data_IF_252270904450
#
_entry.id   IF_252270904450
#
_cell.length_a   1.000
_cell.length_b   1.000
_cell.length_c   1.000
_cell.angle_alpha   90.00
_cell.angle_beta   90.00
_cell.angle_gamma   90.00
#
_symmetry.space_group_name_H-M   'P 1'
#
loop_
_entity.id
_entity.type
_entity.pdbx_description
1 polymer ?
2 non-polymer ?
3 non-polymer ?
4 non-polymer ?
5 water ?
#
# COMPACT_ATOMS: atom_id res chain seq x y z
N UNK A 23 -16.72 -19.78 13.47
CA UNK A 23 -15.90 -19.87 12.25
C UNK A 23 -16.76 -19.99 10.99
N UNK A 24 -16.54 -19.11 10.01
CA UNK A 24 -17.19 -19.26 8.72
C UNK A 24 -16.50 -20.36 7.90
N UNK A 25 -17.09 -20.64 6.74
CA UNK A 25 -16.43 -21.54 5.80
C UNK A 25 -15.14 -20.93 5.28
N UNK A 26 -15.14 -19.63 5.01
CA UNK A 26 -13.96 -18.98 4.42
C UNK A 26 -12.76 -19.05 5.37
N UNK A 27 -13.00 -18.82 6.68
CA UNK A 27 -11.88 -18.89 7.62
C UNK A 27 -11.32 -20.32 7.73
N UNK A 28 -12.22 -21.32 7.80
CA UNK A 28 -11.81 -22.73 7.84
C UNK A 28 -10.85 -23.07 6.70
N UNK A 29 -11.24 -22.72 5.46
CA UNK A 29 -10.43 -23.02 4.29
C UNK A 29 -9.13 -22.26 4.29
N UNK A 30 -9.15 -20.95 4.63
CA UNK A 30 -7.92 -20.20 4.62
C UNK A 30 -6.95 -20.73 5.69
N UNK A 31 -7.47 -21.00 6.89
CA UNK A 31 -6.57 -21.42 7.98
C UNK A 31 -5.92 -22.77 7.68
N UNK A 32 -6.59 -23.59 6.88
CA UNK A 32 -6.10 -24.94 6.56
C UNK A 32 -5.23 -24.98 5.31
N UNK A 33 -5.10 -23.89 4.56
CA UNK A 33 -4.34 -23.95 3.32
C UNK A 33 -2.84 -23.87 3.59
N UNK A 34 -2.05 -24.48 2.70
CA UNK A 34 -0.60 -24.24 2.69
C UNK A 34 -0.36 -22.87 2.09
N UNK A 35 0.63 -22.17 2.61
CA UNK A 35 0.97 -20.84 2.11
C UNK A 35 2.19 -21.00 1.21
N UNK A 36 2.06 -20.80 -0.10
CA UNK A 36 3.21 -20.98 -1.00
C UNK A 36 4.25 -19.92 -0.73
N UNK A 37 5.42 -20.19 -1.25
CA UNK A 37 6.52 -19.28 -0.97
C UNK A 37 6.31 -17.95 -1.68
N UNK A 38 7.07 -16.96 -1.21
CA UNK A 38 7.05 -15.63 -1.82
C UNK A 38 7.42 -15.72 -3.29
N UNK A 39 8.42 -16.53 -3.62
CA UNK A 39 8.80 -16.65 -5.02
C UNK A 39 7.64 -17.24 -5.85
N UNK A 40 7.06 -18.34 -5.38
CA UNK A 40 5.92 -18.94 -6.11
C UNK A 40 4.78 -17.92 -6.32
N UNK A 41 4.47 -17.11 -5.28
CA UNK A 41 3.38 -16.12 -5.37
C UNK A 41 3.75 -14.86 -6.13
N UNK A 42 5.01 -14.67 -6.49
CA UNK A 42 5.45 -13.52 -7.26
C UNK A 42 5.27 -12.19 -6.52
N UNK A 43 5.05 -12.22 -5.20
CA UNK A 43 4.84 -10.96 -4.47
C UNK A 43 6.12 -10.15 -4.27
N UNK A 44 7.30 -10.66 -4.64
CA UNK A 44 8.49 -9.80 -4.57
C UNK A 44 8.68 -8.91 -5.80
N UNK A 45 7.88 -9.08 -6.83
CA UNK A 45 8.09 -8.38 -8.11
C UNK A 45 7.33 -7.05 -8.11
N UNK A 46 8.01 -5.97 -8.46
CA UNK A 46 7.32 -4.70 -8.62
C UNK A 46 6.20 -4.76 -9.67
N UNK A 47 6.27 -5.70 -10.63
CA UNK A 47 5.29 -5.83 -11.71
C UNK A 47 4.09 -6.68 -11.35
N UNK A 48 3.95 -7.07 -10.10
CA UNK A 48 2.89 -7.98 -9.67
C UNK A 48 1.50 -7.47 -10.08
N UNK A 49 0.61 -8.42 -10.40
CA UNK A 49 -0.78 -8.11 -10.71
C UNK A 49 -1.64 -9.15 -10.02
N UNK A 50 -2.81 -8.71 -9.52
CA UNK A 50 -3.73 -9.59 -8.83
C UNK A 50 -4.91 -10.02 -9.71
N UNK A 51 -4.95 -9.63 -10.99
CA UNK A 51 -6.19 -9.88 -11.74
C UNK A 51 -6.57 -11.37 -11.79
N UNK A 52 -5.58 -12.23 -11.85
CA UNK A 52 -5.85 -13.67 -11.99
C UNK A 52 -6.10 -14.39 -10.66
N UNK A 53 -5.98 -13.68 -9.53
CA UNK A 53 -6.07 -14.25 -8.19
C UNK A 53 -7.48 -14.24 -7.63
N UNK A 54 -7.88 -15.36 -7.02
CA UNK A 54 -9.12 -15.38 -6.27
C UNK A 54 -8.92 -14.66 -4.95
N UNK A 55 -10.03 -14.35 -4.26
CA UNK A 55 -9.95 -13.78 -2.91
C UNK A 55 -9.10 -14.63 -1.98
N UNK A 56 -9.29 -15.94 -2.00
CA UNK A 56 -8.51 -16.80 -1.12
C UNK A 56 -7.03 -16.69 -1.46
N UNK A 57 -6.68 -16.61 -2.76
CA UNK A 57 -5.27 -16.47 -3.09
C UNK A 57 -4.68 -15.15 -2.60
N UNK A 58 -5.46 -14.05 -2.66
CA UNK A 58 -4.90 -12.81 -2.13
C UNK A 58 -4.71 -12.92 -0.62
N UNK A 59 -5.59 -13.63 0.08
CA UNK A 59 -5.39 -13.83 1.53
C UNK A 59 -4.13 -14.62 1.81
N UNK A 60 -3.84 -15.65 0.99
CA UNK A 60 -2.61 -16.41 1.22
C UNK A 60 -1.40 -15.57 0.93
N UNK A 61 -1.45 -14.75 -0.15
CA UNK A 61 -0.38 -13.79 -0.39
C UNK A 61 -0.16 -12.89 0.82
N UNK A 62 -1.25 -12.49 1.46
CA UNK A 62 -1.06 -11.56 2.57
C UNK A 62 -0.40 -12.26 3.77
N UNK A 63 -0.72 -13.54 3.99
CA UNK A 63 -0.05 -14.27 5.07
C UNK A 63 1.42 -14.36 4.78
N UNK A 64 1.76 -14.61 3.51
CA UNK A 64 3.17 -14.74 3.15
C UNK A 64 3.93 -13.44 3.37
N UNK A 65 3.28 -12.28 3.12
CA UNK A 65 3.96 -11.03 3.43
C UNK A 65 4.33 -10.91 4.92
N UNK A 66 3.37 -11.20 5.79
CA UNK A 66 3.62 -11.11 7.23
C UNK A 66 4.72 -12.08 7.62
N UNK A 67 4.67 -13.27 7.03
CA UNK A 67 5.63 -14.32 7.41
C UNK A 67 7.04 -13.97 6.98
N UNK A 68 7.22 -13.50 5.73
CA UNK A 68 8.57 -13.25 5.21
C UNK A 68 9.14 -11.92 5.65
N UNK A 69 8.33 -11.04 6.23
CA UNK A 69 8.90 -9.92 6.95
C UNK A 69 9.23 -10.29 8.40
N UNK A 70 8.99 -11.54 8.78
CA UNK A 70 9.27 -12.06 10.11
C UNK A 70 8.38 -11.49 11.18
N UNK A 71 7.22 -10.97 10.78
CA UNK A 71 6.31 -10.41 11.77
C UNK A 71 5.54 -11.48 12.52
N UNK A 72 5.26 -12.64 11.87
CA UNK A 72 4.55 -13.70 12.57
C UNK A 72 5.42 -14.20 13.72
N UNK A 73 6.71 -14.41 13.45
CA UNK A 73 7.66 -14.89 14.45
C UNK A 73 7.90 -13.85 15.54
N UNK A 74 8.34 -12.66 15.13
CA UNK A 74 8.84 -11.68 16.07
C UNK A 74 7.77 -11.16 17.00
N UNK A 75 6.48 -11.28 16.62
CA UNK A 75 5.37 -10.75 17.41
C UNK A 75 4.38 -11.83 17.84
N UNK A 76 4.76 -13.11 17.69
CA UNK A 76 4.01 -14.27 18.15
C UNK A 76 2.54 -14.26 17.72
N UNK A 77 2.28 -14.11 16.42
CA UNK A 77 0.88 -14.12 16.01
C UNK A 77 0.40 -15.54 15.85
N UNK A 78 -0.79 -15.81 16.38
CA UNK A 78 -1.44 -17.09 16.14
C UNK A 78 -1.95 -17.14 14.71
N UNK A 79 -1.85 -18.31 14.09
CA UNK A 79 -2.20 -18.44 12.67
C UNK A 79 -3.65 -18.12 12.42
N UNK A 80 -4.57 -18.69 13.21
CA UNK A 80 -5.99 -18.43 12.99
C UNK A 80 -6.35 -16.97 13.27
N UNK A 81 -5.58 -16.29 14.13
CA UNK A 81 -5.85 -14.89 14.45
C UNK A 81 -5.48 -14.00 13.26
N UNK A 82 -4.26 -14.16 12.74
CA UNK A 82 -3.87 -13.50 11.48
C UNK A 82 -4.87 -13.80 10.36
N UNK A 83 -5.30 -15.07 10.23
CA UNK A 83 -6.29 -15.42 9.20
C UNK A 83 -7.62 -14.67 9.41
N UNK A 84 -8.15 -14.67 10.63
CA UNK A 84 -9.38 -13.94 10.86
C UNK A 84 -9.19 -12.43 10.60
N UNK A 85 -8.07 -11.88 11.04
CA UNK A 85 -7.81 -10.45 10.81
C UNK A 85 -7.79 -10.13 9.32
N UNK A 86 -7.07 -10.94 8.53
CA UNK A 86 -7.01 -10.68 7.09
C UNK A 86 -8.42 -10.73 6.51
N UNK A 87 -9.24 -11.66 6.97
CA UNK A 87 -10.56 -11.75 6.37
C UNK A 87 -11.48 -10.66 6.87
N UNK A 88 -11.25 -10.16 8.08
CA UNK A 88 -12.04 -9.03 8.54
C UNK A 88 -11.67 -7.79 7.74
N UNK A 89 -10.38 -7.56 7.50
CA UNK A 89 -9.98 -6.41 6.69
C UNK A 89 -10.64 -6.50 5.32
N UNK A 90 -10.52 -7.67 4.67
CA UNK A 90 -11.08 -7.81 3.33
C UNK A 90 -12.58 -7.55 3.31
N UNK A 91 -13.29 -8.04 4.31
CA UNK A 91 -14.74 -7.87 4.35
C UNK A 91 -15.16 -6.42 4.57
N UNK A 92 -14.30 -5.59 5.16
CA UNK A 92 -14.70 -4.23 5.41
C UNK A 92 -14.29 -3.27 4.29
N UNK A 93 -13.86 -3.79 3.15
CA UNK A 93 -13.84 -3.04 1.89
C UNK A 93 -15.11 -3.37 1.13
N UNK A 94 -15.56 -2.45 0.28
CA UNK A 94 -16.82 -2.63 -0.43
C UNK A 94 -16.53 -3.12 -1.85
N UNK A 95 -17.09 -4.28 -2.20
CA UNK A 95 -16.81 -4.88 -3.50
C UNK A 95 -17.41 -4.06 -4.63
N UNK A 96 -18.51 -3.35 -4.36
CA UNK A 96 -19.24 -2.49 -5.30
C UNK A 96 -18.51 -1.19 -5.70
N UNK A 97 -17.35 -0.89 -5.11
CA UNK A 97 -16.60 0.34 -5.42
C UNK A 97 -15.52 -0.07 -6.40
N UNK A 98 -15.45 0.60 -7.55
CA UNK A 98 -14.70 0.03 -8.68
C UNK A 98 -13.19 -0.01 -8.39
N UNK A 99 -12.64 1.06 -7.80
CA UNK A 99 -11.21 1.05 -7.52
C UNK A 99 -10.87 0.92 -6.04
N UNK A 100 -11.50 1.70 -5.16
CA UNK A 100 -11.09 1.74 -3.74
C UNK A 100 -11.74 0.56 -3.01
N UNK A 101 -11.17 -0.63 -3.23
CA UNK A 101 -11.72 -1.86 -2.65
C UNK A 101 -10.56 -2.72 -2.14
N UNK A 102 -10.86 -3.95 -1.71
CA UNK A 102 -9.81 -4.80 -1.16
C UNK A 102 -8.63 -4.99 -2.12
N UNK A 103 -8.91 -5.09 -3.42
CA UNK A 103 -7.78 -5.34 -4.35
C UNK A 103 -6.81 -4.15 -4.37
N UNK A 104 -7.31 -2.94 -4.25
CA UNK A 104 -6.39 -1.81 -4.15
C UNK A 104 -5.56 -1.89 -2.86
N UNK A 105 -6.21 -2.20 -1.75
CA UNK A 105 -5.47 -2.32 -0.48
C UNK A 105 -4.44 -3.44 -0.55
N UNK A 106 -4.86 -4.58 -1.11
CA UNK A 106 -3.96 -5.72 -1.28
C UNK A 106 -2.77 -5.35 -2.15
N UNK A 107 -3.01 -4.61 -3.26
CA UNK A 107 -1.89 -4.21 -4.10
C UNK A 107 -0.97 -3.23 -3.41
N UNK A 108 -1.55 -2.28 -2.66
CA UNK A 108 -0.71 -1.33 -1.91
C UNK A 108 0.23 -2.07 -0.96
N UNK A 109 -0.32 -3.03 -0.20
CA UNK A 109 0.52 -3.86 0.68
C UNK A 109 1.57 -4.66 -0.09
N UNK A 110 1.20 -5.23 -1.25
CA UNK A 110 2.21 -5.94 -2.02
C UNK A 110 3.32 -5.00 -2.50
N UNK A 111 2.98 -3.77 -2.92
CA UNK A 111 4.03 -2.82 -3.25
C UNK A 111 4.91 -2.53 -2.03
N UNK A 112 4.32 -2.43 -0.82
CA UNK A 112 5.11 -2.19 0.40
C UNK A 112 6.08 -3.36 0.63
N UNK A 113 5.58 -4.56 0.44
CA UNK A 113 6.41 -5.77 0.62
C UNK A 113 7.55 -5.78 -0.37
N UNK A 114 7.25 -5.48 -1.64
CA UNK A 114 8.30 -5.46 -2.67
C UNK A 114 9.33 -4.37 -2.40
N UNK A 115 8.88 -3.15 -2.03
CA UNK A 115 9.85 -2.09 -1.71
C UNK A 115 10.72 -2.47 -0.52
N UNK A 116 10.15 -3.15 0.47
CA UNK A 116 10.90 -3.55 1.66
C UNK A 116 11.97 -4.57 1.30
N UNK A 117 11.63 -5.54 0.43
CA UNK A 117 12.48 -6.69 0.07
C UNK A 117 13.33 -6.35 -1.15
N UNK A 118 12.72 -6.43 -2.34
CA UNK A 118 13.45 -6.10 -3.58
C UNK A 118 13.96 -4.66 -3.56
N UNK A 119 13.19 -3.74 -2.98
CA UNK A 119 13.67 -2.37 -2.90
C UNK A 119 14.68 -2.13 -1.79
N UNK A 120 14.90 -3.15 -0.97
CA UNK A 120 15.88 -3.14 0.12
C UNK A 120 15.60 -2.01 1.13
N UNK A 121 14.33 -1.64 1.29
CA UNK A 121 13.98 -0.68 2.34
C UNK A 121 13.98 -1.33 3.73
N UNK A 122 13.81 -2.66 3.80
CA UNK A 122 13.63 -3.36 5.09
C UNK A 122 14.71 -3.00 6.10
N UNK A 123 15.95 -2.89 5.66
CA UNK A 123 17.05 -2.75 6.61
C UNK A 123 17.22 -1.33 7.11
N UNK A 124 16.52 -0.37 6.50
CA UNK A 124 16.51 1.01 6.95
C UNK A 124 15.51 1.27 8.09
N UNK A 125 14.70 0.28 8.48
CA UNK A 125 13.52 0.48 9.33
C UNK A 125 13.52 -0.50 10.50
N UNK A 126 12.81 -0.15 11.55
CA UNK A 126 12.71 -1.11 12.65
C UNK A 126 11.60 -2.11 12.38
N UNK A 127 11.60 -3.18 13.17
CA UNK A 127 10.57 -4.21 13.07
C UNK A 127 9.19 -3.64 13.33
N UNK A 128 9.07 -2.75 14.35
CA UNK A 128 7.78 -2.15 14.66
C UNK A 128 7.30 -1.26 13.51
N UNK A 129 8.22 -0.55 12.87
CA UNK A 129 7.85 0.28 11.73
C UNK A 129 7.35 -0.58 10.57
N UNK A 130 8.01 -1.70 10.30
CA UNK A 130 7.58 -2.58 9.21
C UNK A 130 6.21 -3.19 9.52
N UNK A 131 6.03 -3.65 10.76
CA UNK A 131 4.72 -4.14 11.20
C UNK A 131 3.65 -3.07 10.98
N UNK A 132 3.93 -1.81 11.37
CA UNK A 132 2.92 -0.77 11.23
C UNK A 132 2.67 -0.42 9.76
N UNK A 133 3.72 -0.44 8.92
CA UNK A 133 3.56 -0.09 7.52
C UNK A 133 2.71 -1.12 6.79
N UNK A 134 2.92 -2.42 7.07
CA UNK A 134 2.14 -3.44 6.39
C UNK A 134 0.68 -3.40 6.83
N UNK A 135 0.41 -3.22 8.13
CA UNK A 135 -0.98 -3.10 8.59
C UNK A 135 -1.64 -1.88 7.97
N UNK A 136 -0.96 -0.74 8.06
CA UNK A 136 -1.48 0.49 7.47
C UNK A 136 -1.74 0.33 5.97
N UNK A 137 -0.80 -0.25 5.23
CA UNK A 137 -1.03 -0.44 3.78
C UNK A 137 -2.35 -1.16 3.51
N UNK A 138 -2.62 -2.28 4.24
CA UNK A 138 -3.82 -3.08 4.05
C UNK A 138 -5.07 -2.40 4.53
N UNK A 139 -4.93 -1.50 5.51
CA UNK A 139 -6.08 -0.93 6.15
C UNK A 139 -6.41 0.49 5.68
N UNK A 140 -5.58 1.13 4.83
CA UNK A 140 -5.61 2.60 4.70
C UNK A 140 -6.83 3.15 3.92
N UNK A 141 -7.60 2.32 3.18
CA UNK A 141 -8.81 2.77 2.49
C UNK A 141 -10.05 2.06 3.07
N UNK A 142 -10.00 1.50 4.29
CA UNK A 142 -11.10 0.68 4.80
C UNK A 142 -12.44 1.43 4.77
N UNK A 143 -13.44 0.76 4.18
CA UNK A 143 -14.84 1.19 4.13
C UNK A 143 -15.02 2.38 3.19
N UNK A 144 -14.07 2.60 2.28
CA UNK A 144 -14.21 3.61 1.22
C UNK A 144 -15.49 3.37 0.40
N UNK A 145 -16.23 4.44 0.10
CA UNK A 145 -17.48 4.31 -0.64
C UNK A 145 -17.39 4.88 -2.05
N UNK A 146 -16.20 5.18 -2.52
CA UNK A 146 -15.94 5.75 -3.83
C UNK A 146 -15.74 7.26 -3.72
N UNK A 147 -14.86 7.79 -4.56
CA UNK A 147 -14.52 9.21 -4.47
C UNK A 147 -15.74 10.11 -4.60
N UNK A 148 -16.77 9.68 -5.34
CA UNK A 148 -17.94 10.55 -5.52
C UNK A 148 -18.96 10.45 -4.39
N UNK A 149 -18.79 9.54 -3.43
CA UNK A 149 -19.77 9.37 -2.37
C UNK A 149 -19.35 10.19 -1.14
N UNK A 150 -20.28 11.03 -0.67
CA UNK A 150 -20.10 11.96 0.45
C UNK A 150 -20.36 11.30 1.81
N UNK A 166 -8.44 15.75 6.88
CA UNK A 166 -8.31 14.32 6.52
C UNK A 166 -9.42 13.49 7.07
N UNK A 167 -10.65 13.95 6.85
CA UNK A 167 -11.83 13.26 7.42
C UNK A 167 -11.86 11.80 7.00
N UNK A 168 -11.66 11.53 5.70
CA UNK A 168 -11.77 10.14 5.25
C UNK A 168 -10.69 9.26 5.90
N UNK A 169 -9.44 9.73 5.93
CA UNK A 169 -8.36 8.92 6.48
C UNK A 169 -8.52 8.71 8.00
N UNK A 170 -9.14 9.66 8.70
CA UNK A 170 -9.46 9.40 10.09
C UNK A 170 -10.44 8.25 10.23
N UNK A 171 -11.45 8.22 9.35
CA UNK A 171 -12.40 7.12 9.33
C UNK A 171 -11.71 5.79 8.97
N UNK A 172 -10.83 5.79 7.96
CA UNK A 172 -10.12 4.53 7.66
C UNK A 172 -9.34 4.04 8.87
N UNK A 173 -8.67 4.94 9.58
CA UNK A 173 -7.94 4.52 10.77
C UNK A 173 -8.88 3.99 11.84
N UNK A 174 -10.01 4.68 12.09
CA UNK A 174 -10.95 4.17 13.09
C UNK A 174 -11.40 2.75 12.76
N UNK A 175 -11.68 2.47 11.48
CA UNK A 175 -12.03 1.11 11.07
C UNK A 175 -10.88 0.15 11.33
N UNK A 176 -9.64 0.56 11.00
CA UNK A 176 -8.49 -0.31 11.21
C UNK A 176 -8.35 -0.68 12.69
N UNK A 177 -8.44 0.33 13.57
CA UNK A 177 -8.36 0.09 15.01
C UNK A 177 -9.48 -0.82 15.51
N UNK A 178 -10.72 -0.58 15.05
CA UNK A 178 -11.85 -1.41 15.43
C UNK A 178 -11.56 -2.89 15.12
N UNK A 179 -11.03 -3.16 13.94
CA UNK A 179 -10.68 -4.54 13.60
C UNK A 179 -9.54 -5.07 14.49
N UNK A 180 -8.46 -4.31 14.67
CA UNK A 180 -7.38 -4.78 15.52
C UNK A 180 -7.85 -5.10 16.94
N UNK A 181 -8.95 -4.52 17.40
CA UNK A 181 -9.43 -4.75 18.76
C UNK A 181 -10.60 -5.73 18.84
N UNK A 182 -11.05 -6.25 17.72
CA UNK A 182 -12.18 -7.16 17.70
C UNK A 182 -11.76 -8.54 18.22
N UNK A 183 -12.64 -9.24 18.95
CA UNK A 183 -12.27 -10.56 19.51
C UNK A 183 -11.82 -11.54 18.42
N UNK A 184 -10.68 -12.17 18.63
CA UNK A 184 -10.16 -13.16 17.69
C UNK A 184 -9.34 -12.55 16.58
N UNK A 185 -9.22 -11.21 16.51
CA UNK A 185 -8.55 -10.52 15.40
C UNK A 185 -7.30 -9.80 15.89
N UNK A 186 -6.93 -9.97 17.17
CA UNK A 186 -5.92 -9.12 17.79
C UNK A 186 -4.49 -9.55 17.45
N UNK A 187 -4.06 -9.20 16.22
CA UNK A 187 -2.73 -9.60 15.76
C UNK A 187 -1.60 -8.87 16.47
N UNK A 188 -1.90 -7.81 17.22
CA UNK A 188 -0.89 -7.09 18.00
C UNK A 188 -0.85 -7.54 19.48
N UNK A 189 -1.63 -8.57 19.86
CA UNK A 189 -1.68 -8.98 21.27
C UNK A 189 -0.30 -9.43 21.80
N UNK A 190 0.59 -9.89 20.92
CA UNK A 190 1.92 -10.26 21.31
C UNK A 190 2.82 -9.09 21.70
N UNK A 191 2.45 -7.85 21.33
CA UNK A 191 3.32 -6.74 21.63
C UNK A 191 3.14 -6.34 23.11
N UNK A 192 4.21 -5.84 23.71
CA UNK A 192 4.10 -5.18 25.01
C UNK A 192 3.31 -3.87 24.87
N UNK A 193 2.80 -3.34 26.00
CA UNK A 193 1.99 -2.13 25.85
C UNK A 193 2.83 -0.99 25.26
N UNK A 194 4.13 -0.89 25.62
CA UNK A 194 4.92 0.18 25.01
C UNK A 194 5.09 -0.02 23.49
N UNK A 195 5.35 -1.26 23.06
CA UNK A 195 5.39 -1.55 21.62
C UNK A 195 4.03 -1.30 20.98
N UNK A 196 2.96 -1.69 21.68
CA UNK A 196 1.60 -1.49 21.18
C UNK A 196 1.33 -0.01 20.90
N UNK A 197 1.65 0.86 21.86
CA UNK A 197 1.41 2.29 21.69
C UNK A 197 2.26 2.86 20.55
N UNK A 198 3.54 2.50 20.51
CA UNK A 198 4.38 2.99 19.40
C UNK A 198 3.80 2.55 18.06
N UNK A 199 3.33 1.29 17.97
CA UNK A 199 2.90 0.76 16.67
C UNK A 199 1.61 1.43 16.24
N UNK A 200 0.70 1.61 17.19
CA UNK A 200 -0.58 2.22 16.86
C UNK A 200 -0.39 3.65 16.34
N UNK A 201 0.52 4.40 16.93
CA UNK A 201 0.74 5.77 16.46
C UNK A 201 1.38 5.79 15.08
N UNK A 202 2.29 4.87 14.79
CA UNK A 202 2.86 4.76 13.44
C UNK A 202 1.77 4.39 12.43
N UNK A 203 0.93 3.40 12.76
CA UNK A 203 -0.20 3.06 11.88
C UNK A 203 -1.06 4.28 11.61
N UNK A 204 -1.41 5.05 12.65
CA UNK A 204 -2.30 6.21 12.43
C UNK A 204 -1.65 7.24 11.53
N UNK A 205 -0.36 7.55 11.75
CA UNK A 205 0.28 8.55 10.90
C UNK A 205 0.40 8.06 9.48
N UNK A 206 0.72 6.77 9.32
CA UNK A 206 0.82 6.16 8.00
C UNK A 206 -0.51 6.25 7.25
N UNK A 207 -1.65 5.93 7.92
CA UNK A 207 -2.90 6.04 7.19
C UNK A 207 -3.26 7.51 6.91
N UNK A 208 -3.03 8.39 7.89
CA UNK A 208 -3.25 9.83 7.63
C UNK A 208 -2.40 10.34 6.47
N UNK A 209 -1.19 9.83 6.32
CA UNK A 209 -0.29 10.22 5.23
C UNK A 209 -0.85 9.92 3.84
N UNK A 210 -1.78 8.96 3.72
CA UNK A 210 -2.38 8.63 2.41
C UNK A 210 -3.38 9.70 1.90
N UNK A 211 -3.68 10.73 2.69
CA UNK A 211 -4.41 11.90 2.21
C UNK A 211 -3.49 12.68 1.25
N UNK A 212 -3.83 12.71 -0.03
CA UNK A 212 -2.96 13.37 -1.01
C UNK A 212 -2.73 14.84 -0.68
N UNK A 213 -3.68 15.49 -0.02
CA UNK A 213 -3.49 16.88 0.41
C UNK A 213 -2.36 16.99 1.44
N UNK A 214 -2.21 16.00 2.33
CA UNK A 214 -1.09 16.00 3.26
C UNK A 214 0.22 15.68 2.56
N UNK A 215 0.17 14.79 1.56
CA UNK A 215 1.37 14.51 0.78
C UNK A 215 1.90 15.76 0.08
N UNK A 216 1.00 16.49 -0.57
CA UNK A 216 1.39 17.71 -1.30
C UNK A 216 1.97 18.76 -0.35
N UNK A 217 1.40 18.88 0.86
CA UNK A 217 1.95 19.82 1.83
C UNK A 217 3.31 19.39 2.35
N UNK A 218 3.58 18.10 2.46
CA UNK A 218 4.79 17.69 3.16
C UNK A 218 5.92 17.29 2.23
N UNK A 219 5.63 17.03 0.95
CA UNK A 219 6.65 16.49 0.07
C UNK A 219 7.74 17.50 -0.22
N UNK A 220 7.40 18.80 -0.23
CA UNK A 220 8.41 19.80 -0.54
C UNK A 220 9.62 19.70 0.36
N UNK A 221 9.39 19.51 1.66
CA UNK A 221 10.48 19.31 2.59
C UNK A 221 11.29 18.06 2.28
N UNK A 222 10.63 16.97 1.86
CA UNK A 222 11.32 15.74 1.51
C UNK A 222 12.17 15.93 0.26
N UNK A 223 11.60 16.57 -0.76
CA UNK A 223 12.37 16.83 -1.97
C UNK A 223 13.54 17.75 -1.66
N UNK A 224 13.29 18.75 -0.81
CA UNK A 224 14.33 19.71 -0.43
C UNK A 224 15.51 19.02 0.26
N UNK A 225 15.23 18.15 1.24
CA UNK A 225 16.30 17.41 1.92
C UNK A 225 17.08 16.53 0.97
N UNK A 226 16.40 15.91 -0.01
CA UNK A 226 17.08 15.00 -0.91
C UNK A 226 17.94 15.75 -1.91
N UNK A 227 17.48 16.92 -2.38
CA UNK A 227 18.28 17.67 -3.34
C UNK A 227 19.51 18.32 -2.69
N UNK A 228 19.49 18.56 -1.37
CA UNK A 228 20.65 19.06 -0.65
C UNK A 228 21.53 17.96 -0.05
N UNK A 229 21.35 16.71 -0.48
CA UNK A 229 22.07 15.56 0.09
C UNK A 229 22.08 15.57 1.62
N UNK A 230 21.06 16.18 2.23
CA UNK A 230 20.87 16.28 3.66
C UNK A 230 19.95 15.21 4.24
N UNK A 231 19.40 14.30 3.43
CA UNK A 231 18.43 13.36 3.97
C UNK A 231 19.10 12.38 4.92
N UNK A 232 18.49 12.16 6.09
CA UNK A 232 19.09 11.28 7.10
C UNK A 232 17.99 10.62 7.92
N UNK A 233 17.92 9.30 7.84
CA UNK A 233 16.87 8.53 8.48
C UNK A 233 17.05 8.38 9.98
N UNK A 234 18.27 8.62 10.49
CA UNK A 234 18.48 8.53 11.92
C UNK A 234 17.77 9.65 12.66
N UNK A 235 17.43 10.75 11.98
CA UNK A 235 16.63 11.82 12.59
C UNK A 235 15.17 11.39 12.66
N UNK A 236 14.58 11.28 13.86
CA UNK A 236 13.14 10.96 13.98
C UNK A 236 12.24 11.75 13.05
N UNK A 237 12.47 13.05 12.89
CA UNK A 237 11.50 13.82 12.10
C UNK A 237 11.52 13.39 10.64
N UNK A 238 12.72 13.08 10.13
CA UNK A 238 12.87 12.71 8.74
C UNK A 238 12.36 11.31 8.51
N UNK A 239 12.62 10.39 9.47
CA UNK A 239 12.08 9.04 9.41
C UNK A 239 10.56 9.05 9.26
N UNK A 240 9.87 9.82 10.09
CA UNK A 240 8.43 9.89 9.99
C UNK A 240 8.02 10.46 8.65
N UNK A 241 8.78 11.45 8.15
CA UNK A 241 8.51 11.97 6.82
C UNK A 241 8.70 10.89 5.77
N UNK A 242 9.78 10.10 5.87
CA UNK A 242 10.02 9.05 4.88
C UNK A 242 8.93 7.97 4.91
N UNK A 243 8.46 7.55 6.11
CA UNK A 243 7.35 6.61 6.18
C UNK A 243 6.10 7.17 5.48
N UNK A 244 5.83 8.47 5.66
CA UNK A 244 4.68 9.08 4.99
C UNK A 244 4.84 8.99 3.46
N UNK A 245 6.01 9.36 2.96
CA UNK A 245 6.25 9.32 1.53
C UNK A 245 6.14 7.90 0.98
N UNK A 246 6.63 6.91 1.76
CA UNK A 246 6.58 5.53 1.30
C UNK A 246 5.13 5.05 1.18
N UNK A 247 4.28 5.44 2.15
CA UNK A 247 2.88 5.12 2.05
C UNK A 247 2.29 5.63 0.77
N UNK A 248 2.56 6.92 0.44
CA UNK A 248 2.05 7.48 -0.80
C UNK A 248 2.59 6.73 -2.02
N UNK A 249 3.88 6.37 -2.01
CA UNK A 249 4.47 5.67 -3.15
C UNK A 249 3.75 4.34 -3.39
N UNK A 250 3.47 3.60 -2.30
CA UNK A 250 2.74 2.34 -2.43
C UNK A 250 1.29 2.55 -2.85
N UNK A 251 0.63 3.58 -2.28
CA UNK A 251 -0.78 3.84 -2.58
C UNK A 251 -0.95 4.14 -4.06
N UNK A 252 0.05 4.81 -4.67
CA UNK A 252 -0.08 5.26 -6.07
C UNK A 252 0.48 4.25 -7.07
N UNK A 253 1.00 3.12 -6.59
CA UNK A 253 1.94 2.35 -7.39
C UNK A 253 1.31 1.64 -8.59
N UNK A 254 -0.04 1.60 -8.72
CA UNK A 254 -0.64 1.17 -9.99
C UNK A 254 -0.06 1.92 -11.20
N UNK A 255 0.35 3.16 -10.99
CA UNK A 255 0.89 4.01 -12.07
C UNK A 255 2.24 3.50 -12.56
N UNK A 256 2.88 2.60 -11.81
CA UNK A 256 4.20 2.09 -12.15
C UNK A 256 4.15 0.74 -12.87
N UNK A 257 2.99 0.15 -13.02
CA UNK A 257 2.83 -1.23 -13.46
C UNK A 257 3.04 -1.35 -14.98
N UNK A 258 3.38 -2.56 -15.48
CA UNK A 258 3.44 -2.77 -16.94
C UNK A 258 2.19 -2.22 -17.64
N UNK A 259 2.40 -1.62 -18.81
CA UNK A 259 1.33 -0.86 -19.48
C UNK A 259 -0.01 -1.59 -19.57
N UNK A 260 -0.10 -2.88 -19.94
CA UNK A 260 -1.44 -3.53 -19.94
C UNK A 260 -2.12 -3.51 -18.58
N UNK A 261 -1.37 -3.76 -17.51
CA UNK A 261 -1.92 -3.69 -16.15
C UNK A 261 -2.35 -2.24 -15.83
N UNK A 262 -1.42 -1.31 -15.98
CA UNK A 262 -1.72 0.09 -15.69
C UNK A 262 -2.95 0.60 -16.45
N UNK A 263 -3.09 0.25 -17.74
CA UNK A 263 -4.27 0.68 -18.49
C UNK A 263 -5.54 0.17 -17.85
N UNK A 264 -5.55 -1.11 -17.43
CA UNK A 264 -6.71 -1.69 -16.79
C UNK A 264 -7.02 -0.99 -15.46
N UNK A 265 -5.98 -0.76 -14.65
CA UNK A 265 -6.24 -0.08 -13.38
C UNK A 265 -6.81 1.32 -13.66
N UNK A 266 -6.25 1.99 -14.66
CA UNK A 266 -6.77 3.31 -15.01
C UNK A 266 -8.24 3.25 -15.41
N UNK A 267 -8.67 2.15 -16.04
CA UNK A 267 -10.09 1.97 -16.32
C UNK A 267 -10.93 1.91 -15.06
N UNK A 268 -10.46 1.20 -14.03
CA UNK A 268 -11.21 1.13 -12.76
C UNK A 268 -11.35 2.52 -12.16
N UNK A 269 -10.25 3.28 -12.15
CA UNK A 269 -10.29 4.65 -11.59
C UNK A 269 -11.32 5.47 -12.35
N UNK A 270 -11.31 5.36 -13.68
CA UNK A 270 -12.25 6.12 -14.49
C UNK A 270 -13.68 5.71 -14.16
N UNK A 271 -13.90 4.41 -13.97
CA UNK A 271 -15.24 3.94 -13.62
C UNK A 271 -15.71 4.53 -12.30
N UNK A 272 -14.83 4.56 -11.30
CA UNK A 272 -15.24 5.09 -10.01
C UNK A 272 -15.50 6.58 -10.08
N UNK A 273 -14.63 7.31 -10.80
CA UNK A 273 -14.75 8.75 -10.92
C UNK A 273 -15.96 9.16 -11.74
N UNK A 274 -16.42 8.31 -12.63
CA UNK A 274 -17.49 8.69 -13.55
C UNK A 274 -18.77 7.91 -13.26
N UNK A 275 -18.81 6.65 -13.64
CA UNK A 275 -19.96 5.78 -13.39
C UNK A 275 -20.35 5.73 -11.91
N UNK A 276 -19.48 6.20 -11.02
CA UNK A 276 -19.66 5.98 -9.57
C UNK A 276 -19.99 4.52 -9.24
N UNK A 297 -13.55 9.96 -22.76
CA UNK A 297 -12.30 9.22 -22.96
C UNK A 297 -11.29 10.05 -23.77
N UNK A 298 -11.80 11.12 -24.39
CA UNK A 298 -10.98 11.95 -25.28
C UNK A 298 -9.79 12.56 -24.53
N UNK A 299 -10.03 13.08 -23.32
CA UNK A 299 -9.04 13.83 -22.56
C UNK A 299 -8.35 12.98 -21.50
N UNK A 300 -8.67 11.69 -21.41
CA UNK A 300 -8.05 10.83 -20.40
C UNK A 300 -6.53 10.78 -20.56
N UNK A 301 -5.97 10.51 -21.74
CA UNK A 301 -4.49 10.46 -21.83
C UNK A 301 -3.78 11.70 -21.28
N UNK A 302 -4.28 12.90 -21.59
CA UNK A 302 -3.60 14.08 -21.09
C UNK A 302 -3.80 14.23 -19.59
N UNK A 303 -4.96 13.80 -19.08
CA UNK A 303 -5.16 13.79 -17.64
C UNK A 303 -4.22 12.80 -16.94
N UNK A 304 -3.95 11.66 -17.58
CA UNK A 304 -3.01 10.72 -16.98
C UNK A 304 -1.61 11.30 -16.94
N UNK A 305 -1.22 11.96 -18.04
CA UNK A 305 0.09 12.57 -18.09
C UNK A 305 0.17 13.64 -17.00
N UNK A 306 -0.94 14.38 -16.82
CA UNK A 306 -1.00 15.46 -15.85
C UNK A 306 -0.84 14.95 -14.43
N UNK A 307 -1.54 13.86 -14.10
CA UNK A 307 -1.42 13.23 -12.79
C UNK A 307 -0.02 12.69 -12.57
N UNK A 308 0.58 12.05 -13.60
CA UNK A 308 1.93 11.51 -13.43
C UNK A 308 2.92 12.63 -13.11
N UNK A 309 2.88 13.72 -13.88
CA UNK A 309 3.83 14.79 -13.67
C UNK A 309 3.63 15.48 -12.33
N UNK A 310 2.39 15.78 -11.97
CA UNK A 310 2.15 16.58 -10.78
C UNK A 310 2.38 15.78 -9.50
N UNK A 311 2.04 14.49 -9.50
CA UNK A 311 1.93 13.70 -8.27
C UNK A 311 3.02 12.63 -8.17
N UNK A 312 3.23 11.87 -9.25
CA UNK A 312 3.98 10.62 -9.14
C UNK A 312 5.48 10.73 -9.42
N UNK A 313 5.90 11.39 -10.52
CA UNK A 313 7.28 11.22 -10.98
C UNK A 313 8.28 11.65 -9.94
N UNK A 314 8.06 12.81 -9.29
CA UNK A 314 9.06 13.30 -8.35
C UNK A 314 9.15 12.40 -7.12
N UNK A 315 8.02 11.82 -6.71
CA UNK A 315 8.05 10.90 -5.58
C UNK A 315 8.90 9.68 -5.90
N UNK A 316 8.69 9.05 -7.08
CA UNK A 316 9.48 7.86 -7.35
C UNK A 316 10.97 8.20 -7.60
N UNK A 317 11.25 9.38 -8.16
CA UNK A 317 12.64 9.81 -8.28
C UNK A 317 13.27 9.96 -6.90
N UNK A 318 12.54 10.64 -5.99
CA UNK A 318 13.06 10.80 -4.63
C UNK A 318 13.33 9.46 -3.97
N UNK A 319 12.36 8.52 -4.05
CA UNK A 319 12.54 7.21 -3.43
C UNK A 319 13.67 6.41 -4.05
N UNK A 320 13.90 6.56 -5.36
CA UNK A 320 15.07 5.93 -5.98
C UNK A 320 16.37 6.49 -5.42
N UNK A 321 16.39 7.78 -5.07
CA UNK A 321 17.55 8.37 -4.40
C UNK A 321 17.75 7.81 -3.00
N UNK A 322 16.67 7.51 -2.25
CA UNK A 322 16.85 6.82 -0.98
C UNK A 322 17.33 5.39 -1.21
N UNK A 323 16.82 4.72 -2.24
CA UNK A 323 17.26 3.34 -2.48
C UNK A 323 17.19 3.02 -3.96
N UNK A 324 18.38 2.85 -4.55
CA UNK A 324 18.51 2.59 -5.98
C UNK A 324 17.76 1.34 -6.39
N UNK A 325 17.49 0.40 -5.48
CA UNK A 325 16.75 -0.81 -5.83
C UNK A 325 15.24 -0.58 -6.03
N UNK A 326 14.72 0.59 -5.67
CA UNK A 326 13.36 1.02 -6.03
C UNK A 326 13.25 1.62 -7.44
N UNK A 327 14.34 1.69 -8.19
CA UNK A 327 14.29 2.20 -9.56
C UNK A 327 13.20 1.58 -10.44
N UNK A 328 12.89 0.29 -10.37
CA UNK A 328 11.79 -0.22 -11.21
C UNK A 328 10.49 0.54 -11.06
N UNK A 329 10.22 1.14 -9.89
CA UNK A 329 8.99 1.90 -9.77
C UNK A 329 9.06 3.15 -10.62
N UNK A 330 10.19 3.85 -10.54
CA UNK A 330 10.41 5.04 -11.36
C UNK A 330 10.43 4.69 -12.82
N UNK A 331 11.07 3.57 -13.16
CA UNK A 331 11.15 3.13 -14.54
C UNK A 331 9.77 2.81 -15.09
N UNK A 332 8.94 2.12 -14.31
CA UNK A 332 7.61 1.79 -14.77
C UNK A 332 6.77 3.04 -14.95
N UNK A 333 6.94 4.02 -14.04
CA UNK A 333 6.16 5.26 -14.15
C UNK A 333 6.57 6.08 -15.38
N UNK A 334 7.89 6.15 -15.65
CA UNK A 334 8.36 6.79 -16.89
C UNK A 334 7.77 6.14 -18.12
N UNK A 335 7.80 4.80 -18.21
CA UNK A 335 7.30 4.10 -19.39
C UNK A 335 5.82 4.32 -19.57
N UNK A 336 5.06 4.34 -18.48
CA UNK A 336 3.65 4.66 -18.60
C UNK A 336 3.44 6.08 -19.08
N UNK A 337 4.23 7.05 -18.58
CA UNK A 337 4.06 8.43 -19.05
C UNK A 337 4.27 8.56 -20.56
N UNK A 338 5.26 7.83 -21.11
CA UNK A 338 5.48 7.82 -22.57
C UNK A 338 4.27 7.29 -23.32
N UNK A 339 3.71 6.14 -22.87
CA UNK A 339 2.54 5.58 -23.55
C UNK A 339 1.36 6.55 -23.52
N UNK A 340 1.07 7.13 -22.34
CA UNK A 340 -0.05 8.06 -22.23
C UNK A 340 0.17 9.31 -23.08
N UNK A 341 1.40 9.82 -23.09
CA UNK A 341 1.71 11.01 -23.88
C UNK A 341 1.51 10.74 -25.38
N UNK A 342 2.02 9.61 -25.88
CA UNK A 342 1.81 9.23 -27.28
C UNK A 342 0.32 9.21 -27.62
N UNK A 343 -0.51 8.60 -26.76
CA UNK A 343 -1.95 8.64 -26.96
C UNK A 343 -2.48 10.07 -26.89
N UNK A 344 -2.02 10.86 -25.91
CA UNK A 344 -2.47 12.26 -25.81
C UNK A 344 -2.22 13.00 -27.12
N UNK A 345 -1.11 12.69 -27.80
CA UNK A 345 -0.77 13.38 -29.05
C UNK A 345 -1.65 12.96 -30.24
N UNK A 346 -2.19 11.74 -30.24
CA UNK A 346 -3.27 11.35 -31.16
C UNK A 346 -4.66 11.70 -30.60
N UNK A 347 -4.77 12.81 -29.87
CA UNK A 347 -5.94 13.25 -29.09
C UNK A 347 -7.07 12.23 -28.91
X LIG B 1 -7.49 7.04 0.81
X LIG C 1 -5.29 4.03 -1.49
X LIG D 1 -4.99 7.84 -11.76
X LIG D 1 -6.58 10.82 -10.18
X LIG D 1 -4.95 7.13 -10.60
X LIG D 1 -6.80 10.69 -8.89
X LIG D 1 -6.55 9.02 -7.00
X LIG D 1 -7.52 7.84 -6.90
X LIG D 1 -5.21 8.74 -6.34
X LIG D 1 -3.53 5.52 -11.81
X LIG D 1 -6.21 10.96 -13.20
X LIG D 1 -8.70 10.64 -13.03
X LIG D 1 -10.01 10.03 -14.95
X LIG D 1 -12.34 10.40 -15.02
X LIG D 1 -2.12 5.37 -9.31
X LIG D 1 -3.34 5.25 -8.60
X LIG D 1 -4.46 4.97 -9.56
X LIG D 1 -4.40 5.90 -10.69
X LIG D 1 -4.26 4.97 -13.01
X LIG D 1 -5.21 5.89 -13.47
X LIG D 1 -5.49 9.09 -11.77
X LIG D 1 -5.99 9.62 -10.56
X LIG D 1 -6.42 9.48 -8.38
X LIG D 1 -5.90 8.78 -9.45
X LIG D 1 -5.38 7.55 -9.41
X LIG D 1 -5.48 9.74 -12.96
X LIG D 1 -7.55 10.66 -13.81
X LIG D 1 -7.65 10.35 -15.15
X LIG D 1 -8.86 10.04 -15.74
X LIG D 1 -11.20 9.74 -15.55
X LIG D 1 -9.93 10.35 -13.60
#
# INVERSE_FOLDING_TARGET
>A
MGSSHHHHHHSSGLVPRGSHMEETRELQSLAAAVVPSAQTLKITDFSFSDFELSDLETALCTIRMFTDLNLVQNFQMKHEVLCRWILSVKKNYRKNVAYHNWRHAFNTAQCMFAALKAGKIQNKLTDLEILALLIAALSHDLDHRGVNNSYIQRSEHPLAQLYCHSIMEHHHFDQCLMILNSPGNQILSGLSIEEYKTTLKIIKQAILATDLALYIKRRGEFFELIRKNQFNLEDPHQKELFLAMLMTACDLSAITKPWPIQQRIAELVATEFFDQGDRERKELNIEPTDLMNREKKNKIPSMQVGFIDAICLQLYEALTHVSEDCFPLLDGCRKNRQKWQALAEQQ
>B hetero
1 MG MG
>C hetero
1 ZN ZN
>D hetero
1 AJR N1 N3 C4 C5 C6 C7 C8 C10 C13 C15 C17 C20 O2 C12 C9 N5 C11 O1 C1 C2 N4 C3 N2 N6 C14 C19 C18 O3 C16
#
